data_IF_376098265637
#
_entry.id   IF_376098265637
#
_cell.length_a   1.000
_cell.length_b   1.000
_cell.length_c   1.000
_cell.angle_alpha   90.00
_cell.angle_beta   90.00
_cell.angle_gamma   90.00
#
_symmetry.space_group_name_H-M   'P 1'
#
loop_
_entity.id
_entity.type
_entity.pdbx_description
1 polymer ?
#
# COMPACT_ATOMS: atom_id res chain seq x y z
N UNK A 1 -18.31 22.67 -5.05
CA UNK A 1 -17.05 23.67 -3.96
C UNK A 1 -16.44 22.49 -3.17
N UNK A 2 -15.38 21.84 -4.05
CA UNK A 2 -13.90 21.05 -3.09
C UNK A 2 -12.72 20.89 -3.47
N UNK A 3 -12.20 22.62 -2.48
CA UNK A 3 -10.96 22.23 -2.46
C UNK A 3 -10.25 21.77 -1.04
N UNK A 4 -11.11 21.10 -0.30
CA UNK A 4 -10.24 20.49 1.02
C UNK A 4 -9.88 19.49 0.88
N UNK A 5 -10.11 18.92 -0.24
CA UNK A 5 -9.54 17.09 -0.05
C UNK A 5 -7.93 17.03 -0.46
N UNK A 6 -7.78 18.09 -1.98
CA UNK A 6 -6.30 17.91 -2.49
C UNK A 6 -5.42 19.06 -1.43
N UNK A 7 -5.56 19.38 -0.37
CA UNK A 7 -4.74 20.04 0.98
C UNK A 7 -3.88 19.05 1.62
N UNK A 8 -5.01 18.23 1.43
CA UNK A 8 -4.35 16.99 2.88
C UNK A 8 -3.38 16.14 1.72
N UNK A 9 -3.88 15.63 0.79
CA UNK A 9 -2.77 14.74 -0.13
C UNK A 9 -1.49 15.27 0.00
N UNK A 10 -1.53 16.81 -0.38
CA UNK A 10 -0.15 17.28 -0.98
C UNK A 10 0.66 17.64 0.69
N UNK A 11 0.26 17.75 1.49
CA UNK A 11 0.16 17.56 2.84
C UNK A 11 1.13 16.07 3.12
N UNK A 12 0.12 15.21 2.82
CA UNK A 12 1.36 13.76 3.06
C UNK A 12 2.26 13.29 2.00
N UNK A 13 2.21 13.89 1.46
CA UNK A 13 3.11 13.87 0.08
C UNK A 13 4.77 14.40 0.31
N UNK A 14 3.99 15.72 0.62
CA UNK A 14 5.06 16.66 1.34
C UNK A 14 5.94 16.01 2.70
N UNK A 15 5.16 15.85 3.35
CA UNK A 15 5.86 15.31 4.43
C UNK A 15 6.78 14.03 3.94
N UNK A 16 6.64 12.91 3.21
CA UNK A 16 7.37 11.72 2.80
C UNK A 16 8.50 12.08 2.04
N UNK A 17 8.53 13.35 0.97
CA UNK A 17 9.75 14.40 0.42
C UNK A 17 10.67 14.76 1.50
N UNK A 18 9.96 14.74 2.78
CA UNK A 18 10.86 16.35 3.76
C UNK A 18 11.81 14.89 4.25
N UNK A 19 11.43 13.67 4.23
CA UNK A 19 12.37 13.05 5.06
C UNK A 19 12.99 12.29 4.37
N UNK A 20 13.59 12.53 2.82
CA UNK A 20 14.39 12.26 2.02
C UNK A 20 16.12 12.76 1.99
N UNK A 21 15.91 13.79 3.05
CA UNK A 21 16.82 14.93 2.97
C UNK A 21 17.94 14.37 4.34
N UNK A 22 16.91 13.64 5.14
CA UNK A 22 18.56 13.44 6.53
C UNK A 22 18.84 11.84 5.85
N UNK A 23 19.71 11.78 4.93
CA UNK A 23 20.71 10.58 4.68
C UNK A 23 21.99 11.46 5.29
N UNK A 24 22.45 10.40 6.31
CA UNK A 24 24.10 11.17 6.42
C UNK A 24 25.07 10.56 5.96
N UNK A 25 25.60 11.83 5.34
CA UNK A 25 26.84 11.34 4.20
C UNK A 25 27.57 10.77 4.76
N UNK A 26 27.48 9.91 5.88
CA UNK A 26 28.59 8.69 6.21
C UNK A 26 28.16 7.39 5.12
N UNK A 27 26.88 7.11 4.85
CA UNK A 27 26.36 5.88 4.37
C UNK A 27 26.91 5.69 2.98
N UNK A 28 27.40 6.42 2.62
CA UNK A 28 28.28 6.46 1.02
C UNK A 28 29.58 5.95 1.12
N UNK A 29 30.64 5.94 2.38
CA UNK A 29 31.97 5.51 2.26
C UNK A 29 32.19 3.98 2.73
N UNK A 30 30.63 3.20 3.00
CA UNK A 30 31.36 2.19 3.41
C UNK A 30 30.96 0.85 2.64
N UNK A 31 31.42 0.95 1.18
CA UNK A 31 31.07 0.18 -0.21
C UNK A 31 32.02 -0.06 -0.67
N UNK A 32 32.91 -1.43 0.44
CA UNK A 32 34.16 -1.90 -0.05
C UNK A 32 33.77 -3.54 0.44
N UNK A 33 34.06 -4.60 -0.78
CA UNK A 33 34.88 -5.61 0.07
C UNK A 33 33.67 -6.53 0.80
N UNK A 34 32.33 -6.36 0.71
CA UNK A 34 31.50 -7.28 1.23
C UNK A 34 31.17 -7.34 3.15
N UNK A 35 31.62 -6.00 3.56
CA UNK A 35 31.52 -6.12 5.32
C UNK A 35 31.10 -4.42 5.44
N UNK A 36 30.69 -4.57 6.29
CA UNK A 36 30.14 -3.08 6.78
C UNK A 36 30.98 -2.55 8.25
N UNK A 37 30.88 -1.75 8.66
CA UNK A 37 32.04 -1.06 9.79
C UNK A 37 31.43 -1.60 10.79
N UNK A 38 30.24 -1.52 11.17
CA UNK A 38 29.47 -1.92 12.19
C UNK A 38 28.10 -2.59 11.93
N UNK A 39 27.34 -3.16 13.06
CA UNK A 39 26.52 -4.00 12.65
C UNK A 39 25.35 -2.80 12.56
N UNK A 40 24.27 -2.59 11.51
CA UNK A 40 23.17 -1.64 10.97
C UNK A 40 22.31 -1.25 11.96
N UNK A 41 21.85 -0.04 11.85
CA UNK A 41 21.05 0.39 13.38
C UNK A 41 19.18 0.48 12.78
N UNK A 42 19.49 1.04 11.16
CA UNK A 42 18.27 1.69 10.90
C UNK A 42 18.71 1.01 9.59
N UNK A 43 17.58 0.45 8.72
CA UNK A 43 17.08 0.36 6.85
C UNK A 43 16.45 1.21 6.89
N UNK A 44 16.30 2.06 5.64
CA UNK A 44 15.69 2.79 4.63
C UNK A 44 14.87 2.04 3.22
N UNK A 45 13.78 1.85 2.88
CA UNK A 45 13.45 1.18 1.94
C UNK A 45 12.15 1.73 0.95
N UNK A 46 12.82 1.98 -0.08
CA UNK A 46 11.48 1.94 -0.88
C UNK A 46 11.29 1.00 -2.06
N UNK A 47 9.73 0.49 -2.05
CA UNK A 47 9.36 -0.27 -2.73
C UNK A 47 7.93 -0.53 -3.57
N UNK A 48 8.06 -1.14 -4.64
CA UNK A 48 6.80 -1.06 -5.59
C UNK A 48 6.08 -2.30 -4.94
N UNK A 49 4.50 -1.96 -5.33
CA UNK A 49 3.85 -3.04 -4.50
C UNK A 49 2.31 -3.36 -5.50
N UNK A 50 1.87 -4.12 -5.38
CA UNK A 50 0.84 -4.84 -5.94
C UNK A 50 0.12 -5.29 -4.99
N UNK A 51 -1.40 -5.19 -4.43
CA UNK A 51 -2.67 -5.13 -3.75
C UNK A 51 -3.38 -5.53 -4.47
N UNK A 52 -4.42 -7.13 -3.69
CA UNK A 52 -5.14 -7.72 -4.51
C UNK A 52 -6.21 -7.58 -3.08
N UNK A 53 -7.33 -6.64 -3.60
CA UNK A 53 -8.21 -6.74 -2.70
C UNK A 53 -9.13 -8.04 -2.53
N UNK A 54 -9.41 -8.57 -0.91
CA UNK A 54 -10.58 -9.45 -1.12
C UNK A 54 -12.15 -9.08 -1.87
N UNK A 55 -12.01 -7.88 -1.97
CA UNK A 55 -13.27 -7.02 -2.42
C UNK A 55 -14.47 -7.98 -2.14
N UNK A 56 -15.31 -7.99 -1.12
CA UNK A 56 -15.96 -9.07 -0.04
C UNK A 56 -17.28 -8.08 0.94
N UNK A 57 -17.45 -6.73 -0.01
CA UNK A 57 -18.69 -5.81 0.96
C UNK A 57 -19.64 -5.78 -0.50
N UNK A 58 -20.37 -5.20 0.28
CA UNK A 58 -21.65 -4.97 -0.91
C UNK A 58 -21.70 -4.19 -2.12
N UNK A 59 -20.34 -3.27 -1.46
CA UNK A 59 -20.25 -2.24 -2.81
C UNK A 59 -19.48 -2.55 -3.77
N UNK A 60 -18.67 -3.50 -3.95
CA UNK A 60 -17.83 -4.15 -4.68
C UNK A 60 -18.94 -5.23 -5.38
N UNK A 61 -19.60 -5.94 -4.64
CA UNK A 61 -21.18 -6.60 -5.42
C UNK A 61 -21.66 -6.01 -5.89
N UNK A 62 -22.49 -5.28 -5.25
CA UNK A 62 -22.90 -4.15 -6.58
C UNK A 62 -22.35 -3.79 -7.48
N UNK A 63 -21.26 -3.28 -7.62
CA UNK A 63 -20.39 -2.84 -8.76
C UNK A 63 -20.33 -3.85 -9.80
N UNK A 64 -20.01 -5.20 -9.31
CA UNK A 64 -19.27 -6.12 -10.40
C UNK A 64 -21.31 -6.64 -10.63
N UNK A 65 -22.51 -6.24 -10.29
CA UNK A 65 -23.77 -7.09 -10.48
C UNK A 65 -23.95 -6.02 -11.80
N UNK A 66 -23.48 -4.74 -11.37
CA UNK A 66 -23.82 -3.55 -12.61
C UNK A 66 -23.37 -3.45 -13.55
N UNK A 67 -22.17 -3.68 -13.42
CA UNK A 67 -20.68 -2.96 -14.46
C UNK A 67 -20.24 -4.54 -14.79
N UNK A 68 -19.54 -4.56 -15.81
CA UNK A 68 -18.64 -5.14 -16.30
C UNK A 68 -17.10 -5.19 -16.19
N UNK A 69 -17.34 -5.49 -14.69
CA UNK A 69 -16.13 -5.32 -14.08
C UNK A 69 -16.37 -6.82 -13.31
N UNK A 70 -14.65 -7.41 -12.70
CA UNK A 70 -14.27 -8.61 -12.55
C UNK A 70 -13.53 -8.27 -10.71
N UNK A 71 -13.51 -9.09 -10.31
CA UNK A 71 -12.84 -8.69 -8.72
C UNK A 71 -11.08 -8.12 -8.97
N UNK A 72 -10.46 -8.94 -10.39
CA UNK A 72 -9.35 -8.64 -10.46
C UNK A 72 -9.13 -7.11 -10.71
N UNK A 73 -10.52 -6.63 -11.59
CA UNK A 73 -10.07 -5.07 -11.86
C UNK A 73 -10.13 -3.99 -10.53
N UNK A 74 -10.51 -4.69 -9.61
CA UNK A 74 -9.62 -3.53 -8.28
C UNK A 74 -8.58 -3.74 -7.46
N UNK A 75 -8.25 -4.40 -8.34
CA UNK A 75 -6.56 -4.47 -7.79
C UNK A 75 -5.82 -3.21 -8.04
N UNK A 76 -4.81 -3.01 -6.69
CA UNK A 76 -4.28 -1.59 -6.89
C UNK A 76 -2.66 -1.53 -7.18
N UNK A 77 -2.03 -1.31 -8.24
CA UNK A 77 -0.79 -0.81 -8.10
C UNK A 77 -0.31 0.21 -7.21
N UNK A 78 1.18 0.54 -6.89
CA UNK A 78 1.74 1.15 -5.79
C UNK A 78 3.20 1.02 -5.42
N UNK A 79 3.11 2.19 -4.24
CA UNK A 79 4.84 2.56 -3.87
C UNK A 79 4.36 2.39 -2.53
N UNK A 80 5.51 2.21 -1.81
CA UNK A 80 5.72 2.51 -0.64
C UNK A 80 7.15 2.66 0.25
N UNK A 81 7.30 2.90 1.50
CA UNK A 81 9.02 3.43 2.15
C UNK A 81 8.32 2.92 3.35
N UNK A 82 9.52 2.30 3.86
CA UNK A 82 9.89 1.56 5.39
C UNK A 82 10.64 2.15 5.95
N UNK A 83 10.69 2.64 7.03
CA UNK A 83 12.01 2.34 7.66
C UNK A 83 12.13 1.20 9.03
N UNK A 84 13.19 0.40 9.03
CA UNK A 84 13.08 -0.28 10.06
C UNK A 84 13.96 -0.17 11.14
N UNK A 85 13.89 -0.06 12.34
CA UNK A 85 14.83 0.33 13.26
C UNK A 85 14.79 -1.03 14.15
N UNK A 86 16.26 -1.09 14.24
CA UNK A 86 16.93 -2.67 14.65
C UNK A 86 16.48 -2.50 16.62
N UNK A 87 15.63 -2.57 16.85
CA UNK A 87 15.48 -3.02 18.63
C UNK A 87 16.18 -4.23 19.40
N UNK A 88 16.59 -5.26 18.64
CA UNK A 88 17.41 -6.22 18.97
C UNK A 88 18.24 -6.86 17.64
N UNK A 89 19.30 -8.13 17.83
CA UNK A 89 19.40 -8.60 16.94
C UNK A 89 18.84 -9.38 15.78
N UNK A 90 17.52 -9.73 16.35
CA UNK A 90 17.05 -10.55 15.23
C UNK A 90 15.13 -9.80 15.37
N UNK A 91 15.29 -8.40 15.57
CA UNK A 91 13.68 -7.65 16.01
C UNK A 91 14.20 -6.09 15.93
N UNK A 92 13.39 -5.72 14.76
CA UNK A 92 12.99 -4.69 14.25
C UNK A 92 11.98 -4.18 14.50
N UNK A 93 11.67 -3.06 14.86
CA UNK A 93 10.38 -1.84 14.93
C UNK A 93 10.28 -1.31 12.96
N UNK A 94 9.16 -1.75 12.15
CA UNK A 94 8.99 -1.34 10.89
C UNK A 94 7.75 -0.40 11.03
N UNK A 95 7.81 0.88 10.33
CA UNK A 95 7.42 2.27 10.03
C UNK A 95 7.29 2.01 8.51
N UNK A 96 6.10 1.95 8.22
CA UNK A 96 5.44 2.06 6.63
C UNK A 96 4.75 3.03 6.74
N UNK A 97 4.37 3.65 5.65
CA UNK A 97 3.96 4.06 4.75
C UNK A 97 3.79 3.90 3.12
N UNK A 98 2.70 3.98 2.50
CA UNK A 98 2.34 3.49 0.90
C UNK A 98 1.14 4.20 0.85
N UNK A 99 1.36 3.55 -0.42
CA UNK A 99 0.32 4.30 -1.68
C UNK A 99 -0.07 3.49 -2.90
N UNK A 100 -0.89 3.53 -3.04
CA UNK A 100 -2.01 2.51 -4.23
C UNK A 100 -3.18 2.78 -4.96
N UNK A 101 -3.51 2.38 -6.03
CA UNK A 101 -4.09 2.79 -6.83
C UNK A 101 -4.98 2.01 -8.28
N UNK A 102 -5.93 1.96 -8.41
CA UNK A 102 -6.44 0.70 -9.13
C UNK A 102 -7.56 1.69 -9.91
N UNK A 103 -7.65 2.03 -11.10
CA UNK A 103 -8.86 2.46 -11.94
C UNK A 103 -9.31 1.43 -13.05
N UNK A 104 -10.66 1.59 -13.21
CA UNK A 104 -11.23 0.57 -14.53
C UNK A 104 -12.12 1.24 -15.08
N UNK A 105 -12.30 1.25 -15.95
CA UNK A 105 -13.07 1.70 -16.98
C UNK A 105 -14.40 0.29 -17.35
N UNK A 106 -15.19 0.88 -17.03
CA UNK A 106 -16.50 -0.74 -17.26
C UNK A 106 -18.14 0.11 -18.41
N UNK A 107 -18.96 -0.92 -18.18
CA UNK A 107 -19.98 -0.53 -19.27
C UNK A 107 -21.03 -1.31 -17.75
N UNK A 108 -21.92 -0.75 -18.62
CA UNK A 108 -23.31 -0.67 -17.33
C UNK A 108 -23.71 -2.02 -17.72
N UNK A 109 -24.53 -3.54 -17.78
CA UNK A 109 -24.07 -4.61 -17.76
C UNK A 109 -25.93 -4.67 -19.00
N UNK A 110 -27.03 -4.22 -17.87
CA UNK A 110 -28.23 -4.55 -18.28
C UNK A 110 -28.99 -3.55 -19.23
N UNK A 111 -28.24 -2.03 -19.54
CA UNK A 111 -28.70 -1.01 -20.27
C UNK A 111 -28.19 -0.26 -21.23
N UNK A 112 -28.42 0.33 -22.34
CA UNK A 112 -27.70 0.66 -22.81
C UNK A 112 -28.54 2.38 -23.34
N UNK A 113 -27.23 3.38 -23.80
CA UNK A 113 -27.59 4.57 -24.11
C UNK A 113 -29.00 4.85 -24.85
N UNK A 114 -29.94 6.07 -24.97
CA UNK A 114 -30.89 6.60 -26.20
C UNK A 114 -30.38 6.54 -27.81
N UNK A 115 -29.08 6.40 -27.69
CA UNK A 115 -28.38 6.25 -29.09
C UNK A 115 -27.33 4.49 -29.13
N UNK A 116 -28.01 3.76 -28.69
CA UNK A 116 -27.73 2.29 -28.46
C UNK A 116 -26.46 2.53 -28.09
N UNK A 117 -25.62 3.39 -27.47
CA UNK A 117 -24.00 3.60 -27.45
C UNK A 117 -24.07 2.94 -25.65
N UNK A 118 -23.00 1.94 -25.18
CA UNK A 118 -22.76 1.43 -23.80
C UNK A 118 -22.90 2.79 -22.97
N UNK A 119 -23.62 2.48 -21.87
CA UNK A 119 -23.59 3.32 -20.68
C UNK A 119 -21.77 3.20 -19.86
N UNK A 120 -20.87 4.36 -20.11
CA UNK A 120 -19.60 4.12 -19.41
C UNK A 120 -19.40 4.41 -18.17
N UNK A 121 -19.35 3.87 -16.75
CA UNK A 121 -18.25 4.63 -15.67
C UNK A 121 -16.98 3.64 -15.61
N UNK A 122 -16.16 4.81 -14.89
CA UNK A 122 -14.89 4.45 -14.29
C UNK A 122 -14.88 4.60 -12.77
N UNK A 123 -14.65 3.32 -12.36
CA UNK A 123 -14.33 3.11 -10.82
C UNK A 123 -12.91 2.93 -10.43
N UNK A 124 -12.37 4.05 -9.53
CA UNK A 124 -11.66 3.98 -8.98
C UNK A 124 -10.99 3.91 -7.58
N UNK A 125 -10.64 2.92 -7.02
CA UNK A 125 -9.74 2.58 -5.39
C UNK A 125 -8.75 3.03 -5.26
N UNK A 126 -8.38 4.22 -4.51
CA UNK A 126 -6.94 4.55 -4.07
C UNK A 126 -7.15 3.73 -2.70
N UNK A 127 -5.94 3.90 -2.04
CA UNK A 127 -5.37 3.15 -0.43
C UNK A 127 -4.02 4.06 -0.04
N UNK A 128 -3.94 4.40 1.05
CA UNK A 128 -3.04 5.17 1.63
C UNK A 128 -2.75 4.47 2.85
N UNK A 129 -2.07 3.47 3.41
CA UNK A 129 -1.68 3.25 4.64
C UNK A 129 -0.58 3.31 4.92
N UNK A 130 -0.84 3.88 6.45
CA UNK A 130 0.23 4.17 7.11
C UNK A 130 0.17 3.21 8.91
N UNK A 131 1.48 2.61 8.76
CA UNK A 131 1.62 1.44 9.52
C UNK A 131 2.67 1.05 10.12
N UNK A 132 2.51 0.87 11.82
CA UNK A 132 3.98 0.10 12.78
C UNK A 132 3.77 -1.49 13.03
N UNK A 133 5.14 -1.95 13.10
CA UNK A 133 4.65 -2.71 13.20
C UNK A 133 6.07 -3.93 13.37
N UNK A 134 5.89 -5.11 13.92
CA UNK A 134 7.76 -5.84 14.51
C UNK A 134 7.77 -6.66 13.63
N UNK A 135 9.47 -6.87 13.27
CA UNK A 135 9.60 -7.46 12.17
C UNK A 135 11.09 -8.78 13.04
N UNK A 136 10.44 -9.97 12.72
CA UNK A 136 10.91 -11.18 13.91
C UNK A 136 12.03 -11.70 12.57
N UNK A 137 13.44 -11.36 12.93
CA UNK A 137 14.33 -12.56 11.85
C UNK A 137 14.29 -13.90 12.09
N UNK A 138 14.33 -14.71 11.28
CA UNK A 138 14.47 -16.09 11.68
C UNK A 138 15.29 -16.59 11.56
N UNK A 139 16.81 -16.31 11.30
CA UNK A 139 17.59 -16.79 11.15
C UNK A 139 19.13 -15.33 11.42
N UNK A 140 19.87 -15.85 11.32
CA UNK A 140 21.04 -13.83 12.17
C UNK A 140 20.81 -13.29 10.64
N UNK A 141 21.28 -11.74 11.21
CA UNK A 141 21.17 -10.78 10.09
C UNK A 141 22.43 -10.60 9.32
N UNK A 142 23.65 -11.01 10.28
CA UNK A 142 24.79 -11.12 9.62
C UNK A 142 25.42 -11.76 10.94
N UNK A 143 27.40 -11.38 10.84
CA UNK A 143 27.76 -12.42 11.94
C UNK A 143 29.27 -11.13 12.12
N UNK A 144 29.49 -10.60 13.56
CA UNK A 144 30.65 -9.54 13.89
C UNK A 144 31.84 -10.22 13.54
N UNK A 145 32.65 -9.96 12.70
CA UNK A 145 34.24 -10.33 13.26
C UNK A 145 35.21 -10.14 13.64
N UNK A 146 35.03 -8.45 13.92
CA UNK A 146 35.90 -7.47 14.91
C UNK A 146 34.78 -6.47 15.30
N UNK A 147 35.85 -5.64 16.29
CA UNK A 147 34.87 -4.38 16.24
C UNK A 147 34.24 -3.83 15.39
N UNK A 148 35.08 -3.34 13.90
CA UNK A 148 34.85 -2.83 13.43
C UNK A 148 34.51 -3.21 11.93
N UNK A 149 34.26 -4.94 11.87
CA UNK A 149 33.65 -5.39 11.00
C UNK A 149 32.68 -6.38 10.76
N UNK A 150 31.10 -6.08 10.06
CA UNK A 150 30.17 -6.95 10.23
C UNK A 150 29.76 -7.66 9.09
N UNK A 151 29.50 -8.73 9.01
CA UNK A 151 29.53 -9.42 7.30
C UNK A 151 27.97 -9.69 7.70
N UNK A 152 26.87 -8.67 6.85
CA UNK A 152 25.75 -9.17 6.29
C UNK A 152 25.31 -10.45 5.71
N UNK A 153 24.40 -11.58 6.35
CA UNK A 153 24.15 -12.93 5.96
C UNK A 153 23.51 -12.26 4.41
N UNK A 154 23.48 -13.32 3.04
CA UNK A 154 23.19 -13.41 2.41
C UNK A 154 21.87 -13.04 2.10
N UNK A 155 20.99 -13.67 2.66
CA UNK A 155 19.44 -14.29 2.75
C UNK A 155 19.02 -14.22 4.62
N UNK A 156 18.20 -13.02 4.64
CA UNK A 156 17.47 -13.34 5.76
C UNK A 156 16.02 -13.00 5.81
N UNK A 157 15.42 -14.71 6.07
CA UNK A 157 14.38 -14.43 6.11
C UNK A 157 13.15 -13.82 7.36
N UNK A 158 12.58 -13.19 7.71
CA UNK A 158 11.49 -12.99 8.37
C UNK A 158 10.25 -12.96 8.23
N UNK A 159 9.37 -12.82 9.72
CA UNK A 159 7.75 -12.48 10.00
C UNK A 159 7.79 -11.79 10.18
N UNK A 160 6.16 -10.88 10.18
CA UNK A 160 6.29 -9.84 11.14
C UNK A 160 4.78 -9.97 11.50
N UNK A 161 4.06 -8.59 12.22
CA UNK A 161 3.00 -7.97 12.32
C UNK A 161 2.80 -6.79 12.51
N UNK A 162 1.70 -5.95 12.34
CA UNK A 162 1.83 -4.81 13.09
C UNK A 162 -0.20 -4.06 12.92
N UNK A 163 0.01 -3.01 12.97
CA UNK A 163 -1.07 -2.24 12.96
C UNK A 163 -1.01 -0.94 12.51
N UNK A 164 -2.14 -0.39 12.13
CA UNK A 164 -2.14 1.19 11.86
C UNK A 164 -3.55 1.64 11.76
N UNK A 165 -3.14 2.39 10.59
CA UNK A 165 -4.40 3.46 9.97
C UNK A 165 -4.22 3.30 8.28
N UNK A 166 -5.16 3.11 7.48
CA UNK A 166 -5.60 3.19 5.95
C UNK A 166 -6.27 4.30 5.33
N UNK A 167 -5.74 5.61 5.18
CA UNK A 167 -6.95 5.85 4.42
C UNK A 167 -7.41 5.46 3.07
N UNK A 168 -9.08 5.57 2.52
CA UNK A 168 -9.28 5.07 1.30
C UNK A 168 -9.94 6.35 0.89
N UNK A 169 -10.18 6.12 -0.98
CA UNK A 169 -10.62 6.82 -1.46
C UNK A 169 -11.42 5.71 -2.53
N UNK A 170 -13.15 5.35 -2.96
CA UNK A 170 -13.36 5.38 -3.70
C UNK A 170 -14.64 5.86 -4.42
N UNK A 171 -14.23 5.75 -5.70
CA UNK A 171 -15.16 6.67 -6.72
C UNK A 171 -15.89 5.94 -7.95
N UNK A 172 -16.63 6.42 -8.00
CA UNK A 172 -17.44 6.14 -9.37
C UNK A 172 -17.73 7.68 -10.22
N UNK A 173 -17.35 7.55 -11.14
CA UNK A 173 -17.23 8.46 -12.79
C UNK A 173 -18.30 8.13 -13.79
N UNK A 174 -19.00 8.73 -14.40
CA UNK A 174 -19.66 8.69 -15.33
C UNK A 174 -21.45 8.80 -15.62
N UNK A 175 -21.24 8.11 -16.50
CA UNK A 175 -22.78 7.73 -16.74
C UNK A 175 -23.71 7.11 -15.62
N UNK A 176 -24.81 7.28 -14.89
CA UNK A 176 -25.88 6.45 -14.17
C UNK A 176 -26.97 6.71 -14.72
N UNK A 177 -27.51 5.17 -14.44
CA UNK A 177 -29.66 5.19 -14.71
C UNK A 177 -30.18 5.11 -13.46
N UNK A 178 -31.09 6.28 -13.74
CA UNK A 178 -32.08 6.47 -12.62
C UNK A 178 -32.95 5.07 -12.98
N UNK A 179 -33.23 4.17 -11.71
CA UNK A 179 -34.02 3.29 -11.84
C UNK A 179 -35.65 3.70 -11.85
N UNK A 180 -35.97 5.05 -11.55
CA UNK A 180 -37.33 5.79 -11.50
C UNK A 180 -38.25 5.63 -12.49
N UNK A 181 -37.32 6.03 -13.89
CA UNK A 181 -37.64 7.28 -14.94
C UNK A 181 -36.97 6.47 -16.01
N UNK A 182 -35.94 5.58 -15.74
CA UNK A 182 -34.58 5.29 -16.17
C UNK A 182 -34.42 6.16 -17.38
N UNK A 183 -33.92 7.54 -16.89
CA UNK A 183 -32.96 8.37 -17.65
C UNK A 183 -31.88 8.71 -17.50
N UNK A 184 -30.66 9.10 -18.00
CA UNK A 184 -29.48 8.71 -18.19
C UNK A 184 -28.72 9.97 -17.73
N UNK A 185 -28.17 10.36 -16.35
CA UNK A 185 -27.50 11.68 -16.02
C UNK A 185 -25.48 11.00 -15.82
N UNK A 186 -25.29 12.07 -15.79
CA UNK A 186 -23.80 12.17 -15.40
C UNK A 186 -23.73 12.65 -14.10
N UNK A 187 -22.97 12.01 -13.28
CA UNK A 187 -22.40 12.50 -11.94
C UNK A 187 -20.77 11.76 -11.57
N UNK A 188 -21.01 11.93 -10.17
CA UNK A 188 -19.39 11.51 -9.41
C UNK A 188 -19.70 11.04 -7.85
N UNK A 189 -19.76 10.19 -7.81
CA UNK A 189 -20.17 9.43 -6.26
C UNK A 189 -18.81 9.09 -5.61
N UNK A 190 -18.57 9.52 -4.90
CA UNK A 190 -17.39 9.16 -3.90
C UNK A 190 -17.64 8.86 -2.28
N UNK A 191 -16.72 7.83 -1.97
CA UNK A 191 -16.93 7.69 -0.66
C UNK A 191 -15.39 7.93 -0.14
N UNK A 192 -14.94 8.63 0.98
CA UNK A 192 -13.63 8.49 1.64
C UNK A 192 -13.48 8.56 3.00
N UNK A 193 -12.49 7.43 3.63
CA UNK A 193 -12.78 7.38 5.05
C UNK A 193 -10.85 7.11 5.41
N UNK A 194 -11.11 6.61 6.80
CA UNK A 194 -10.28 6.59 7.73
C UNK A 194 -10.49 4.45 8.50
N UNK A 195 -9.60 3.66 8.14
CA UNK A 195 -10.12 2.77 8.88
C UNK A 195 -8.79 2.22 9.80
N UNK A 196 -8.94 2.08 11.15
CA UNK A 196 -8.20 0.81 11.93
C UNK A 196 -7.46 -0.45 11.06
N UNK A 197 -6.09 -0.55 10.52
CA UNK A 197 -5.95 -1.41 10.09
C UNK A 197 -5.08 -2.39 10.64
N UNK A 198 -4.75 -4.25 10.86
CA UNK A 198 -4.00 -4.91 11.70
C UNK A 198 -3.22 -5.86 10.21
N UNK A 199 -2.37 -6.50 10.39
CA UNK A 199 -1.69 -6.93 9.34
C UNK A 199 -0.58 -7.87 10.14
N UNK A 200 -0.33 -9.01 8.97
CA UNK A 200 0.63 -10.14 9.02
C UNK A 200 1.52 -9.64 7.96
N UNK A 201 2.93 -10.48 8.12
CA UNK A 201 3.47 -10.60 7.24
C UNK A 201 4.30 -10.85 7.14
N UNK A 202 5.29 -11.45 5.70
CA UNK A 202 6.91 -12.66 5.98
C UNK A 202 7.47 -12.22 4.87
N UNK A 203 8.60 -11.77 4.67
CA UNK A 203 9.03 -11.64 3.59
C UNK A 203 11.14 -12.08 3.87
N UNK A 204 11.61 -11.68 2.72
CA UNK A 204 13.64 -12.43 2.83
C UNK A 204 13.84 -10.64 2.23
N UNK A 205 14.69 -10.27 3.06
CA UNK A 205 16.09 -9.71 2.76
C UNK A 205 17.35 -10.51 2.33
N UNK A 206 17.47 -9.61 1.19
CA UNK A 206 18.87 -10.46 0.32
C UNK A 206 19.53 -9.12 0.12
N UNK A 207 21.13 -9.52 0.57
CA UNK A 207 22.12 -8.48 0.85
C UNK A 207 22.91 -8.62 -0.30
N UNK A 208 22.94 -7.58 -1.26
CA UNK A 208 23.28 -7.19 -2.57
C UNK A 208 24.72 -6.72 -2.86
N UNK A 209 25.08 -6.72 -1.58
CA UNK A 209 26.86 -5.66 -1.79
C UNK A 209 26.25 -4.86 -0.97
N UNK A 210 27.51 -4.42 0.14
CA UNK A 210 28.19 -2.79 1.56
C UNK A 210 26.96 -3.29 1.82
N UNK A 211 26.14 -1.80 1.52
CA UNK A 211 24.95 -1.34 2.88
C UNK A 211 23.33 -1.71 1.74
N UNK A 212 23.56 -2.01 0.62
CA UNK A 212 22.47 -2.37 0.26
C UNK A 212 21.65 -3.74 0.00
N UNK A 213 20.36 -3.74 0.56
CA UNK A 213 18.92 -4.69 0.39
C UNK A 213 18.19 -4.64 -0.69
N UNK A 214 18.03 -5.99 -1.04
CA UNK A 214 16.64 -6.22 -1.98
C UNK A 214 15.72 -6.71 -1.16
N UNK A 215 14.23 -6.27 -0.89
CA UNK A 215 13.43 -7.25 0.22
C UNK A 215 12.43 -7.23 -0.85
N UNK A 216 11.84 -8.75 -0.44
CA UNK A 216 10.30 -8.84 -0.91
C UNK A 216 9.81 -9.71 -0.25
N UNK A 217 8.58 -9.18 0.21
CA UNK A 217 7.38 -8.95 1.45
C UNK A 217 5.79 -9.50 0.47
N UNK A 218 5.22 -10.41 0.97
CA UNK A 218 4.44 -10.70 1.17
C UNK A 218 3.23 -10.05 2.49
N UNK A 219 2.35 -9.91 2.18
CA UNK A 219 1.78 -9.68 3.84
C UNK A 219 -0.16 -9.23 3.60
N UNK A 220 -0.62 -9.77 4.45
CA UNK A 220 -2.05 -10.15 4.42
C UNK A 220 -3.00 -8.42 5.53
N UNK A 221 -3.76 -7.72 5.18
CA UNK A 221 -3.80 -6.92 5.95
C UNK A 221 -5.68 -6.53 6.08
N UNK A 222 -5.98 -6.33 7.34
CA UNK A 222 -7.63 -6.69 7.89
C UNK A 222 -7.87 -5.07 8.18
N UNK A 223 -9.17 -4.71 7.24
CA UNK A 223 -9.53 -3.08 7.97
C UNK A 223 -11.42 -3.46 7.28
N UNK A 224 -11.74 -2.84 8.24
CA UNK A 224 -13.35 -2.37 7.36
C UNK A 224 -13.70 -1.09 8.17
N UNK A 225 -14.77 -0.38 7.12
CA UNK A 225 -15.00 0.92 7.83
C UNK A 225 -16.25 1.56 7.20
N UNK A 226 -17.15 2.35 8.12
CA UNK A 226 -18.28 2.61 6.99
C UNK A 226 -18.27 3.65 5.76
N UNK A 227 -18.99 3.42 5.46
CA UNK A 227 -18.78 4.18 3.89
C UNK A 227 -19.63 6.01 4.15
N UNK A 228 -18.90 6.42 3.64
CA UNK A 228 -19.53 7.81 4.32
C UNK A 228 -20.30 8.31 2.24
N UNK A 229 -21.03 10.03 2.55
CA UNK A 229 -21.24 10.53 1.74
C UNK A 229 -22.36 10.28 0.80
N UNK A 230 -21.97 9.70 -0.85
CA UNK A 230 -23.07 9.02 -1.46
C UNK A 230 -22.97 7.81 -1.60
N UNK A 231 -22.32 6.86 -0.38
CA UNK A 231 -22.51 5.38 -0.45
C UNK A 231 -23.28 5.10 0.90
N UNK A 232 -23.54 5.67 2.12
CA UNK A 232 -24.44 5.76 3.26
C UNK A 232 -25.50 4.60 3.63
N UNK A 233 -25.68 4.18 2.40
CA UNK A 233 -26.63 2.83 2.17
C UNK A 233 -26.15 1.84 2.34
N UNK A 234 -24.62 1.58 2.07
CA UNK A 234 -23.74 0.42 1.89
C UNK A 234 -23.17 -0.14 3.32
N UNK A 235 -23.24 -1.50 3.05
CA UNK A 235 -22.22 -2.25 4.74
C UNK A 235 -21.17 -1.19 4.64
N UNK A 236 -20.04 -1.73 5.55
CA UNK A 236 -18.62 -1.08 5.49
C UNK A 236 -17.88 -2.19 4.53
N UNK A 237 -17.11 -1.08 4.08
CA UNK A 237 -16.25 -1.56 2.91
C UNK A 237 -14.74 -2.67 3.48
N UNK A 238 -14.84 -3.38 2.17
CA UNK A 238 -13.47 -4.41 3.11
C UNK A 238 -12.35 -3.61 2.51
N UNK A 239 -11.85 -3.49 3.12
CA UNK A 239 -10.41 -3.03 3.21
C UNK A 239 -9.33 -4.24 3.36
N UNK A 240 -9.75 -5.58 3.35
CA UNK A 240 -8.89 -6.66 3.36
C UNK A 240 -8.47 -7.25 2.18
N UNK A 241 -7.26 -7.39 2.45
CA UNK A 241 -6.72 -7.90 1.09
C UNK A 241 -4.99 -8.67 0.99
N UNK A 242 -4.69 -9.56 0.02
CA UNK A 242 -2.79 -9.60 0.11
C UNK A 242 -2.48 -8.56 -0.97
N UNK A 243 -1.20 -8.17 -0.54
CA UNK A 243 0.18 -7.42 -1.01
C UNK A 243 1.27 -8.50 -0.97
N UNK A 244 1.86 -7.94 -2.17
CA UNK A 244 3.00 -8.42 -2.87
C UNK A 244 4.07 -6.97 -3.20
N UNK A 245 5.09 -6.82 -2.43
CA UNK A 245 5.88 -5.77 -2.56
C UNK A 245 7.24 -6.41 -2.82
N UNK A 246 8.23 -5.29 -3.64
CA UNK A 246 9.36 -5.41 -3.70
C UNK A 246 10.26 -4.48 -3.47
N UNK A 247 11.24 -4.47 -3.02
CA UNK A 247 11.90 -3.00 -2.41
C UNK A 247 13.60 -3.52 -2.34
N UNK A 248 14.11 -2.01 -2.45
CA UNK A 248 15.52 -2.08 -2.43
C UNK A 248 15.51 -0.75 -1.23
N UNK A 249 16.66 -0.97 -0.03
CA UNK A 249 16.76 -0.18 0.64
C UNK A 249 18.56 -0.14 0.94
N UNK A 250 18.57 0.53 1.92
CA UNK A 250 19.65 0.74 2.26
C UNK A 250 19.69 1.06 3.92
N UNK A 251 20.91 0.06 4.38
CA UNK A 251 21.41 -0.30 5.87
C UNK A 251 22.65 0.99 6.09
N UNK A 252 22.28 1.54 7.39
CA UNK A 252 23.10 2.42 8.16
C UNK A 252 23.00 2.16 10.16
#
# INVERSE_FOLDING_TARGET
MSQRGTRTFWSVVALAMSLSMILPSGALAQGGDGFLFKQPSVQLSVSGSYFVPRAGSEIFDFTRDQLTVDKSDFNLAGFGVELAIRASERVDVALNVGYGRGETLSEFRDFVGTDDLPILQTTEFTRVPATVGVKVYLADRGRSVSRFAWIPQKVAPYVGGGAGIVWYEFVQNGEFVDFDNFDIFQDVFTSSGTAATAHLFGGVDLSIGGPWVLTGEGRYSFGRVEMERDFVDFDDIDLNGFQLTVGIGVRF
#
